data_IF_218346302368
#
_entry.id   IF_218346302368
#
_cell.length_a   1.000
_cell.length_b   1.000
_cell.length_c   1.000
_cell.angle_alpha   90.00
_cell.angle_beta   90.00
_cell.angle_gamma   90.00
#
_symmetry.space_group_name_H-M   'P 1'
#
loop_
_entity.id
_entity.type
_entity.pdbx_description
1 polymer ?
#
# COMPACT_ATOMS: atom_id res chain seq x y z
N UNK A 1 -8.01 -45.30 14.90
CA UNK A 1 -7.70 -44.61 16.39
C UNK A 1 -7.09 -43.55 16.58
N UNK A 2 -5.23 -43.54 15.94
CA UNK A 2 -4.15 -42.79 16.48
C UNK A 2 -5.11 -41.47 15.22
N UNK A 3 -5.63 -41.20 14.46
CA UNK A 3 -5.47 -39.75 13.84
C UNK A 3 -6.57 -38.69 15.01
N UNK A 4 -7.31 -39.69 15.46
CA UNK A 4 -8.64 -39.12 15.99
C UNK A 4 -7.52 -38.10 17.90
N UNK A 5 -6.97 -39.29 18.55
CA UNK A 5 -6.01 -39.09 19.71
C UNK A 5 -5.04 -37.99 19.39
N UNK A 6 -4.15 -37.70 18.18
CA UNK A 6 -3.38 -36.90 17.63
C UNK A 6 -4.07 -35.25 17.30
N UNK A 7 -5.34 -35.62 16.71
CA UNK A 7 -6.06 -34.34 16.65
C UNK A 7 -6.33 -33.98 18.29
N UNK A 8 -6.95 -34.72 19.00
CA UNK A 8 -7.07 -34.42 20.07
C UNK A 8 -5.86 -33.43 20.77
N UNK A 9 -5.29 -34.27 21.08
CA UNK A 9 -3.53 -33.66 21.66
C UNK A 9 -3.06 -32.51 20.79
N UNK A 10 -3.20 -32.38 19.80
CA UNK A 10 -2.87 -31.12 18.77
C UNK A 10 -4.16 -30.03 19.54
N UNK A 11 -5.36 -29.77 19.55
CA UNK A 11 -6.25 -29.32 20.14
C UNK A 11 -6.10 -29.09 21.30
N UNK A 12 -5.37 -29.50 22.28
CA UNK A 12 -5.20 -29.16 23.63
C UNK A 12 -4.08 -28.14 23.49
N UNK A 13 -3.00 -28.75 22.74
CA UNK A 13 -1.71 -27.85 22.40
C UNK A 13 -1.86 -26.56 22.17
N UNK A 14 -3.01 -26.34 21.33
CA UNK A 14 -3.23 -25.14 20.62
C UNK A 14 -4.03 -24.12 21.39
N UNK A 15 -5.04 -25.23 22.48
CA UNK A 15 -5.89 -24.34 22.85
C UNK A 15 -4.87 -23.64 24.46
N UNK A 16 -3.80 -24.86 25.05
CA UNK A 16 -3.27 -23.88 25.58
C UNK A 16 -2.44 -22.68 25.35
N UNK A 17 -2.50 -22.69 24.00
CA UNK A 17 -1.07 -21.56 23.20
C UNK A 17 -2.37 -19.99 23.56
N UNK A 18 -3.61 -20.30 23.09
CA UNK A 18 -4.95 -19.76 23.16
C UNK A 18 -4.97 -18.90 24.37
N UNK A 19 -4.98 -19.86 25.30
CA UNK A 19 -5.04 -18.93 26.63
C UNK A 19 -3.68 -18.65 27.18
N UNK A 20 -2.33 -18.65 26.95
CA UNK A 20 -1.13 -18.08 27.15
C UNK A 20 -1.30 -16.09 26.18
N UNK A 21 -1.64 -16.79 25.17
CA UNK A 21 -1.71 -15.49 24.28
C UNK A 21 -2.94 -14.38 24.54
N UNK A 22 -4.00 -15.18 25.11
CA UNK A 22 -5.15 -14.25 25.68
C UNK A 22 -4.45 -13.49 27.05
N UNK A 23 -4.35 -14.40 27.84
CA UNK A 23 -3.24 -13.71 28.84
C UNK A 23 -2.37 -12.34 28.53
N UNK A 24 -1.54 -12.75 27.38
CA UNK A 24 -0.73 -11.23 27.03
C UNK A 24 -1.40 -10.33 26.43
N UNK A 25 -2.42 -10.62 25.60
CA UNK A 25 -3.01 -9.45 24.77
C UNK A 25 -3.66 -8.90 26.09
N UNK A 26 -4.22 -9.69 27.04
CA UNK A 26 -5.58 -8.99 28.09
C UNK A 26 -4.50 -7.58 29.32
N UNK A 27 -3.02 -7.67 28.90
CA UNK A 27 -2.04 -7.15 29.78
C UNK A 27 -1.97 -5.74 28.82
N UNK A 28 -2.43 -5.68 27.74
CA UNK A 28 -2.15 -4.64 26.39
C UNK A 28 -3.78 -3.81 26.64
N UNK A 29 -4.87 -5.03 26.35
CA UNK A 29 -6.41 -4.60 26.25
C UNK A 29 -6.63 -3.62 27.31
N UNK A 30 -6.44 -3.46 28.55
CA UNK A 30 -6.66 -2.94 29.62
C UNK A 30 -5.56 -1.50 29.81
N UNK A 31 -5.27 -1.41 28.83
CA UNK A 31 -4.18 0.07 29.46
C UNK A 31 -4.86 1.48 29.24
N UNK A 32 -5.65 1.33 28.06
CA UNK A 32 -6.91 2.38 27.32
C UNK A 32 -8.01 2.61 28.14
N UNK A 33 -8.12 2.05 30.06
CA UNK A 33 -9.18 2.14 30.38
C UNK A 33 -9.80 3.49 31.28
N UNK A 34 -11.13 3.75 31.07
CA UNK A 34 -12.44 2.75 31.22
C UNK A 34 -12.58 2.05 29.46
N UNK A 35 -13.15 0.99 29.03
CA UNK A 35 -13.73 1.08 28.04
C UNK A 35 -14.87 1.61 27.50
N UNK A 36 -15.36 1.81 25.86
CA UNK A 36 -16.16 2.24 25.57
C UNK A 36 -17.60 2.10 25.93
N UNK A 37 -18.99 2.31 26.03
CA UNK A 37 -19.75 2.30 26.32
C UNK A 37 -20.57 1.31 25.15
N UNK A 38 -21.42 0.12 25.39
CA UNK A 38 -21.87 -0.28 24.67
C UNK A 38 -22.39 0.09 22.70
N UNK A 39 -22.32 -0.45 21.92
CA UNK A 39 -22.88 0.40 20.72
C UNK A 39 -24.61 0.41 20.70
N UNK A 40 -24.73 -1.39 20.89
CA UNK A 40 -26.48 -1.38 21.34
C UNK A 40 -26.55 -1.43 22.73
N UNK A 41 -27.85 -0.69 23.35
CA UNK A 41 -28.53 -1.43 24.69
C UNK A 41 -29.75 -1.29 24.84
N UNK A 42 -30.17 -2.55 25.35
CA UNK A 42 -31.54 -2.98 25.80
C UNK A 42 -32.04 -2.17 26.77
N UNK A 43 -32.98 -1.39 25.77
CA UNK A 43 -33.81 -0.18 26.84
C UNK A 43 -34.73 -0.82 28.25
N UNK A 44 -34.81 -2.11 27.83
CA UNK A 44 -35.60 -2.46 29.00
C UNK A 44 -34.10 -3.56 30.10
N UNK A 45 -33.09 -3.22 30.02
CA UNK A 45 -32.24 -4.08 31.05
C UNK A 45 -31.43 -2.90 31.32
N UNK A 46 -30.94 -2.41 33.38
CA UNK A 46 -30.20 -1.79 33.35
C UNK A 46 -28.69 -2.10 32.60
N UNK A 47 -28.09 -0.81 32.12
CA UNK A 47 -26.79 -1.33 31.59
C UNK A 47 -25.39 -1.84 32.80
N UNK A 48 -25.00 -2.64 33.03
CA UNK A 48 -23.94 -2.79 34.00
C UNK A 48 -22.27 -3.29 33.31
N UNK A 49 -21.91 -1.80 33.97
CA UNK A 49 -20.49 -1.47 33.27
C UNK A 49 -19.70 -2.28 34.45
N UNK A 50 -18.59 -2.79 33.95
CA UNK A 50 -17.65 -3.33 34.45
C UNK A 50 -16.62 -2.59 35.32
N UNK A 51 -16.63 -3.06 36.99
CA UNK A 51 -16.19 -2.06 38.08
C UNK A 51 -14.69 -1.87 38.03
N UNK A 52 -13.65 -3.03 36.97
CA UNK A 52 -12.52 -2.73 37.39
C UNK A 52 -11.99 -3.85 35.95
N UNK A 53 -10.38 -3.47 35.74
CA UNK A 53 -9.57 -4.08 34.71
C UNK A 53 -9.67 -5.50 34.94
N UNK A 54 -9.82 -5.71 36.14
CA UNK A 54 -9.34 -7.38 36.86
C UNK A 54 -10.61 -8.20 36.38
N UNK A 55 -11.28 -7.80 36.61
CA UNK A 55 -13.08 -8.35 36.49
C UNK A 55 -12.78 -8.47 35.13
N UNK A 56 -12.83 -8.24 34.12
CA UNK A 56 -12.83 -7.93 32.73
C UNK A 56 -11.33 -9.14 32.32
N UNK A 57 -10.78 -9.29 32.68
CA UNK A 57 -9.44 -10.18 32.61
C UNK A 57 -10.02 -11.55 32.62
N UNK A 58 -10.70 -11.81 34.28
CA UNK A 58 -11.14 -12.68 34.50
C UNK A 58 -12.80 -13.16 33.64
N UNK A 59 -13.46 -12.83 33.53
CA UNK A 59 -14.58 -12.63 32.36
C UNK A 59 -14.12 -13.13 31.21
N UNK A 60 -13.02 -12.49 30.68
CA UNK A 60 -12.35 -13.15 29.14
C UNK A 60 -11.91 -14.51 29.20
N UNK A 61 -10.99 -14.98 30.19
CA UNK A 61 -10.45 -16.11 30.58
C UNK A 61 -11.70 -16.82 30.95
N UNK A 62 -12.58 -17.04 31.44
CA UNK A 62 -13.38 -17.79 31.79
C UNK A 62 -14.52 -18.30 31.15
N UNK A 63 -14.78 -16.98 29.73
CA UNK A 63 -15.49 -17.32 28.70
C UNK A 63 -14.97 -18.08 27.66
N UNK A 64 -13.63 -17.39 27.45
CA UNK A 64 -13.21 -18.62 26.51
C UNK A 64 -12.89 -20.16 27.05
N UNK A 65 -12.64 -20.39 28.44
CA UNK A 65 -12.52 -21.60 28.71
C UNK A 65 -13.89 -22.56 28.68
N UNK A 66 -14.69 -21.93 29.03
CA UNK A 66 -16.38 -22.36 28.98
C UNK A 66 -16.75 -23.27 27.47
N UNK A 67 -16.24 -21.71 26.60
CA UNK A 67 -17.06 -21.82 24.95
C UNK A 67 -16.02 -23.09 24.64
N UNK A 68 -15.63 -24.35 24.94
CA UNK A 68 -14.54 -25.15 23.80
C UNK A 68 -15.05 -26.12 23.03
N UNK A 69 -16.66 -25.77 22.65
CA UNK A 69 -17.67 -26.25 20.86
C UNK A 69 -16.79 -25.22 20.27
N UNK A 70 -17.08 -23.43 20.56
CA UNK A 70 -16.44 -22.37 19.45
C UNK A 70 -15.03 -22.79 19.01
N UNK A 71 -14.23 -23.07 20.29
CA UNK A 71 -12.72 -23.43 20.11
C UNK A 71 -12.69 -24.58 19.01
N UNK A 72 -13.04 -25.57 19.54
CA UNK A 72 -13.40 -26.88 18.12
C UNK A 72 -13.51 -26.31 16.87
N UNK A 73 -14.44 -25.51 16.63
CA UNK A 73 -15.18 -24.94 15.41
C UNK A 73 -14.36 -24.09 14.60
N UNK A 74 -13.48 -23.42 15.18
CA UNK A 74 -12.92 -22.04 14.72
C UNK A 74 -11.41 -23.38 14.71
N UNK A 75 -10.77 -24.52 14.97
CA UNK A 75 -9.72 -25.03 14.91
C UNK A 75 -9.83 -25.60 13.77
N UNK A 76 -10.95 -26.08 13.41
CA UNK A 76 -11.61 -26.70 12.29
C UNK A 76 -11.71 -26.15 10.98
N UNK A 77 -12.15 -25.01 11.37
CA UNK A 77 -11.95 -23.32 10.07
C UNK A 77 -10.64 -23.47 9.68
N UNK A 78 -9.11 -23.66 10.64
CA UNK A 78 -7.93 -23.12 10.59
C UNK A 78 -7.29 -24.87 9.84
N UNK A 79 -7.98 -25.71 10.08
CA UNK A 79 -7.57 -26.73 9.61
C UNK A 79 -7.63 -26.77 8.11
N UNK A 80 -9.24 -26.49 7.84
CA UNK A 80 -9.35 -26.23 6.48
C UNK A 80 -8.95 -25.68 6.00
N UNK A 81 -8.02 -23.73 6.03
CA UNK A 81 -8.04 -23.03 5.03
C UNK A 81 -6.31 -23.01 5.37
N UNK A 82 -5.44 -23.51 6.37
CA UNK A 82 -4.75 -23.31 6.68
C UNK A 82 -3.67 -24.52 5.74
N UNK A 83 -4.08 -25.77 6.01
CA UNK A 83 -3.52 -26.98 5.61
C UNK A 83 -3.59 -26.96 3.82
N UNK A 84 -1.70 -26.90 3.57
CA UNK A 84 -1.88 -26.35 1.69
C UNK A 84 -2.53 -28.15 1.46
N UNK A 85 -3.28 -28.45 0.51
CA UNK A 85 -3.43 -29.16 -0.85
C UNK A 85 -2.15 -29.89 -0.93
N UNK A 86 -1.48 -29.69 -0.78
CA UNK A 86 -0.08 -30.86 -0.94
C UNK A 86 0.22 -31.62 -0.08
N UNK A 87 -0.58 -31.46 0.72
CA UNK A 87 0.03 -32.13 2.13
C UNK A 87 -1.20 -33.17 2.19
N UNK A 88 -2.15 -32.99 1.56
CA UNK A 88 -3.32 -34.43 0.93
C UNK A 88 -3.06 -34.93 -0.03
N UNK A 89 -1.82 -34.92 -0.24
CA UNK A 89 -0.80 -36.30 -1.21
C UNK A 89 0.20 -37.21 -0.56
N UNK A 90 0.23 -36.88 0.65
CA UNK A 90 1.34 -37.44 1.60
C UNK A 90 0.91 -38.83 2.02
N UNK A 91 1.42 -39.54 2.49
CA UNK A 91 1.20 -40.67 3.19
C UNK A 91 -0.03 -41.15 4.50
N UNK A 92 0.23 -40.12 5.04
CA UNK A 92 -0.58 -39.79 6.45
C UNK A 92 -0.88 -38.01 6.15
N UNK A 93 -2.05 -37.93 5.69
CA UNK A 93 -2.37 -36.71 5.40
C UNK A 93 -3.04 -35.54 6.64
N UNK A 94 -3.43 -36.39 7.79
CA UNK A 94 -4.06 -36.05 8.66
C UNK A 94 -2.95 -36.07 9.93
N UNK A 95 -1.72 -36.55 10.04
CA UNK A 95 -0.67 -36.33 10.63
C UNK A 95 -0.02 -35.59 10.32
N UNK A 96 0.66 -35.45 9.12
CA UNK A 96 1.18 -33.71 8.40
C UNK A 96 0.91 -32.73 8.91
N UNK A 97 -1.25 -33.12 8.59
CA UNK A 97 -1.31 -31.29 8.62
C UNK A 97 -1.58 -31.16 9.76
N UNK A 98 -1.71 -32.29 11.04
CA UNK A 98 -1.58 -31.55 12.63
C UNK A 98 -0.07 -30.94 12.61
N UNK A 99 1.12 -31.87 12.41
CA UNK A 99 2.60 -31.58 12.31
C UNK A 99 2.26 -29.55 12.35
N UNK A 100 1.52 -29.37 10.68
CA UNK A 100 1.73 -28.43 9.95
C UNK A 100 1.27 -26.85 10.72
N UNK A 101 0.11 -27.26 11.54
CA UNK A 101 -0.34 -26.25 12.38
C UNK A 101 0.36 -26.14 13.90
N UNK A 102 0.83 -27.05 14.33
CA UNK A 102 1.70 -27.25 15.10
C UNK A 102 3.24 -26.35 15.05
N UNK A 103 3.67 -26.35 13.89
CA UNK A 103 4.64 -25.54 13.32
C UNK A 103 4.38 -23.90 13.31
N UNK A 104 3.12 -24.02 13.34
CA UNK A 104 2.80 -22.57 13.14
C UNK A 104 1.56 -21.91 14.01
N UNK A 105 2.11 -22.42 15.53
CA UNK A 105 1.18 -22.39 16.18
C UNK A 105 0.55 -20.75 16.88
N UNK A 106 1.47 -20.22 16.44
CA UNK A 106 0.76 -18.52 17.07
C UNK A 106 0.17 -17.90 16.09
N UNK A 107 0.35 -18.67 14.89
CA UNK A 107 -0.63 -17.81 13.55
C UNK A 107 -1.84 -18.02 14.12
N UNK A 108 -1.70 -19.40 14.24
CA UNK A 108 -3.24 -20.29 14.34
C UNK A 108 -4.24 -19.97 15.85
N UNK A 109 -3.33 -19.89 16.79
CA UNK A 109 -3.96 -19.14 17.96
C UNK A 109 -4.22 -17.91 17.72
N UNK A 110 -3.94 -17.42 17.18
CA UNK A 110 -3.96 -15.76 16.81
C UNK A 110 -5.09 -15.75 15.78
N UNK A 111 -5.30 -16.47 14.60
CA UNK A 111 -6.80 -16.71 14.08
C UNK A 111 -8.09 -17.00 15.15
N UNK A 112 -7.96 -18.23 15.80
CA UNK A 112 -8.87 -18.43 17.04
C UNK A 112 -9.46 -17.13 17.91
N UNK A 113 -8.52 -16.48 18.05
CA UNK A 113 -8.50 -15.56 18.91
C UNK A 113 -9.37 -14.51 18.29
N UNK A 114 -8.91 -14.30 17.28
CA UNK A 114 -9.85 -13.61 16.45
C UNK A 114 -11.02 -13.90 15.56
N UNK A 115 -11.27 -15.30 15.48
CA UNK A 115 -12.62 -16.08 15.54
C UNK A 115 -13.53 -15.93 16.88
N UNK A 116 -13.21 -15.91 17.61
CA UNK A 116 -13.41 -15.74 19.57
C UNK A 116 -13.84 -14.13 19.04
N UNK A 117 -12.91 -13.41 19.14
CA UNK A 117 -13.34 -11.97 19.33
C UNK A 117 -14.74 -11.76 18.26
N UNK A 118 -14.65 -12.35 17.14
CA UNK A 118 -15.60 -11.63 16.21
C UNK A 118 -17.00 -12.21 16.58
N UNK A 119 -17.15 -13.43 17.01
CA UNK A 119 -18.22 -14.13 17.80
C UNK A 119 -18.69 -13.41 18.96
N UNK A 120 -18.00 -13.04 19.95
CA UNK A 120 -18.15 -12.32 20.77
C UNK A 120 -18.84 -10.51 20.56
N UNK A 121 -18.46 -9.83 19.69
CA UNK A 121 -19.01 -9.00 19.06
C UNK A 121 -20.15 -9.29 17.82
N UNK A 122 -20.45 -10.17 17.40
CA UNK A 122 -21.72 -10.61 16.33
C UNK A 122 -22.88 -10.95 17.48
N UNK A 123 -22.81 -11.29 19.36
CA UNK A 123 -23.19 -11.13 19.94
C UNK A 123 -23.91 -9.97 20.46
N UNK A 124 -22.84 -9.27 20.97
CA UNK A 124 -22.76 -7.99 21.66
C UNK A 124 -23.56 -6.83 20.77
N UNK A 125 -23.05 -7.13 19.09
CA UNK A 125 -23.87 -6.11 18.41
C UNK A 125 -25.29 -6.82 17.49
N UNK A 126 -25.90 -7.69 18.15
CA UNK A 126 -27.41 -8.44 18.13
C UNK A 126 -28.60 -7.20 18.56
N UNK A 127 -29.09 -7.07 17.30
CA UNK A 127 -30.18 -5.90 17.73
C UNK A 127 -31.44 -6.23 18.52
N UNK A 128 -31.61 -7.53 18.59
CA UNK A 128 -32.77 -8.04 18.66
C UNK A 128 -32.80 -8.59 20.46
N UNK A 129 -31.08 -9.16 20.66
CA UNK A 129 -30.70 -9.41 22.09
C UNK A 129 -29.84 -8.84 22.29
N UNK A 130 -28.89 -7.61 22.52
CA UNK A 130 -27.49 -7.00 23.12
C UNK A 130 -27.28 -7.94 24.25
N UNK A 131 -25.48 -8.43 23.72
CA UNK A 131 -24.84 -9.00 24.57
C UNK A 131 -23.70 -7.69 25.65
N UNK A 132 -23.85 -7.27 26.88
CA UNK A 132 -23.68 -5.88 27.50
C UNK A 132 -22.22 -6.69 27.67
N UNK A 133 -21.92 -7.82 28.25
CA UNK A 133 -20.68 -8.62 29.07
C UNK A 133 -20.10 -8.88 27.99
N UNK A 134 -20.66 -9.42 26.58
CA UNK A 134 -20.11 -9.51 25.56
C UNK A 134 -19.45 -8.75 24.28
N UNK A 135 -19.91 -7.43 24.64
CA UNK A 135 -19.40 -6.44 24.44
C UNK A 135 -18.02 -5.75 24.74
N UNK A 136 -17.97 -5.73 26.21
CA UNK A 136 -17.03 -5.43 27.30
C UNK A 136 -15.74 -6.17 26.78
N UNK A 137 -16.23 -7.59 26.87
CA UNK A 137 -15.11 -8.90 26.76
C UNK A 137 -14.70 -8.47 25.13
N UNK A 138 -15.51 -8.41 24.63
CA UNK A 138 -14.81 -8.23 23.09
C UNK A 138 -14.31 -7.17 22.23
N UNK A 139 -14.15 -5.95 23.00
CA UNK A 139 -14.05 -4.93 22.96
C UNK A 139 -12.25 -4.97 23.52
N UNK A 140 -12.24 -5.24 24.91
CA UNK A 140 -11.26 -5.70 25.71
C UNK A 140 -10.36 -6.37 24.54
N UNK A 141 -10.69 -8.04 24.36
CA UNK A 141 -9.92 -8.71 23.48
C UNK A 141 -9.85 -7.92 22.22
N UNK A 142 -10.66 -7.29 21.10
CA UNK A 142 -10.16 -6.36 20.05
C UNK A 142 -9.14 -5.71 20.38
N UNK A 143 -9.12 -4.65 21.19
CA UNK A 143 -7.78 -3.59 21.70
C UNK A 143 -6.61 -4.77 21.66
N UNK A 144 -6.61 -5.57 22.36
CA UNK A 144 -5.41 -6.77 22.32
C UNK A 144 -4.51 -6.88 20.93
N UNK A 145 -5.53 -7.47 20.58
CA UNK A 145 -5.70 -8.16 19.03
C UNK A 145 -5.16 -7.02 18.30
N UNK A 146 -5.14 -6.03 18.65
CA UNK A 146 -4.60 -5.12 17.38
C UNK A 146 -3.42 -4.00 18.08
N UNK A 147 -3.04 -5.01 18.86
CA UNK A 147 -1.41 -4.64 18.54
C UNK A 147 -0.23 -4.96 18.22
N UNK A 148 -0.20 -5.55 16.65
CA UNK A 148 0.51 -6.05 15.78
C UNK A 148 0.07 -5.32 14.65
N UNK A 149 0.50 -4.98 13.60
CA UNK A 149 0.35 -4.55 12.14
C UNK A 149 0.52 -5.94 11.54
N UNK A 150 0.02 -6.95 11.32
CA UNK A 150 -0.40 -8.32 10.68
C UNK A 150 -1.15 -8.12 9.91
N UNK A 151 -1.22 -9.36 9.16
CA UNK A 151 -2.17 -9.10 7.57
C UNK A 151 -3.75 -9.35 8.68
N UNK A 152 -3.69 -10.35 9.21
CA UNK A 152 -4.65 -10.52 10.35
C UNK A 152 -5.52 -9.08 11.00
N UNK A 153 -4.39 -8.37 11.91
CA UNK A 153 -5.03 -6.81 12.10
C UNK A 153 -5.13 -6.07 11.18
N UNK A 154 -4.85 -6.21 9.94
CA UNK A 154 -4.92 -5.10 9.29
C UNK A 154 -6.36 -5.82 8.34
N UNK A 155 -6.54 -6.72 7.99
CA UNK A 155 -7.50 -6.86 7.48
C UNK A 155 -8.93 -7.15 7.95
N UNK A 156 -8.76 -8.74 9.13
CA UNK A 156 -10.14 -8.73 9.98
C UNK A 156 -10.26 -7.44 11.13
N UNK A 157 -9.04 -7.13 11.36
CA UNK A 157 -9.12 -6.03 12.52
C UNK A 157 -10.06 -4.49 11.85
N UNK A 158 -9.51 -4.22 10.46
CA UNK A 158 -10.09 -3.44 10.21
C UNK A 158 -11.89 -3.73 9.65
N UNK A 159 -12.21 -5.21 9.71
CA UNK A 159 -13.61 -5.43 9.58
C UNK A 159 -14.79 -5.34 11.19
N UNK A 160 -13.64 -5.71 11.75
CA UNK A 160 -14.46 -5.80 13.19
C UNK A 160 -14.34 -4.05 13.51
N UNK A 161 -13.54 -2.97 13.47
CA UNK A 161 -14.02 -1.64 13.47
C UNK A 161 -15.00 -1.24 12.60
N UNK A 162 -14.85 -1.45 11.22
CA UNK A 162 -16.57 -1.82 10.35
C UNK A 162 -17.67 -1.73 10.89
N UNK A 163 -17.42 -2.73 11.38
CA UNK A 163 -18.45 -3.67 12.44
C UNK A 163 -19.20 -3.27 13.44
N UNK A 164 -17.99 -2.47 14.10
CA UNK A 164 -18.39 -1.82 15.41
C UNK A 164 -18.94 -0.23 15.01
N UNK A 165 -18.52 0.13 13.88
CA UNK A 165 -18.95 2.23 13.70
C UNK A 165 -20.30 1.89 13.16
N UNK A 166 -20.33 0.72 12.44
CA UNK A 166 -21.73 0.75 11.94
C UNK A 166 -22.96 -0.11 12.59
N UNK A 167 -22.61 -0.52 13.84
CA UNK A 167 -23.36 -1.46 14.70
C UNK A 167 -24.15 -2.45 13.74
N UNK A 168 -23.18 -3.05 13.47
CA UNK A 168 -23.81 -4.54 12.59
C UNK A 168 -22.67 -5.55 12.88
N UNK A 169 -23.41 -6.84 13.45
CA UNK A 169 -22.40 -8.17 13.64
C UNK A 169 -21.44 -8.06 12.60
N UNK A 170 -20.02 -8.56 12.77
CA UNK A 170 -18.90 -9.20 11.56
C UNK A 170 -19.52 -10.83 11.12
N UNK A 171 -19.38 -10.41 10.18
CA UNK A 171 -19.56 -11.63 8.95
C UNK A 171 -20.98 -11.23 8.64
N UNK A 172 -21.58 -10.58 8.83
CA UNK A 172 -23.09 -10.63 8.00
C UNK A 172 -23.23 -9.60 7.19
N UNK A 173 -22.59 -8.71 6.88
CA UNK A 173 -22.56 -7.76 5.90
C UNK A 173 -21.58 -7.13 4.69
N UNK A 174 -21.59 -7.32 3.63
CA UNK A 174 -21.36 -7.34 2.60
C UNK A 174 -19.72 -6.28 2.55
N UNK A 175 -18.32 -6.44 2.93
CA UNK A 175 -17.36 -5.54 3.37
C UNK A 175 -16.68 -5.09 1.79
N UNK A 176 -17.57 -5.66 0.69
CA UNK A 176 -16.83 -4.90 -0.44
C UNK A 176 -16.80 -3.92 -1.05
N UNK A 177 -15.80 -2.81 -1.35
CA UNK A 177 -15.34 -1.42 -1.74
C UNK A 177 -16.72 -1.22 -3.25
N UNK A 178 -17.14 -0.21 -2.78
CA UNK A 178 -17.96 0.29 -3.76
C UNK A 178 -17.43 0.87 -5.00
N UNK A 179 -17.45 -0.22 -6.03
CA UNK A 179 -16.67 0.12 -7.81
C UNK A 179 -16.51 1.14 -7.53
N UNK A 180 -15.68 1.66 -8.43
CA UNK A 180 -15.29 3.06 -9.03
C UNK A 180 -15.26 3.26 -10.32
N UNK A 181 -15.96 4.66 -11.10
CA UNK A 181 -16.31 4.40 -12.56
C UNK A 181 -14.87 3.76 -13.52
N UNK A 182 -13.85 3.40 -13.02
CA UNK A 182 -13.16 2.88 -13.99
C UNK A 182 -13.13 1.44 -13.66
N UNK A 183 -14.10 0.11 -12.89
CA UNK A 183 -13.83 -0.73 -13.04
C UNK A 183 -15.27 -1.23 -13.77
N UNK A 184 -15.06 -2.57 -14.15
CA UNK A 184 -15.84 -3.35 -14.93
C UNK A 184 -16.90 -3.43 -14.57
N UNK A 185 -16.99 -3.74 -12.88
CA UNK A 185 -17.97 -3.46 -11.87
C UNK A 185 -18.55 -2.68 -11.72
N UNK A 186 -18.20 -1.42 -11.67
CA UNK A 186 -19.32 -0.59 -11.39
C UNK A 186 -20.44 -0.25 -12.33
N UNK A 187 -21.49 -0.46 -11.21
CA UNK A 187 -22.94 0.16 -11.42
C UNK A 187 -23.60 1.85 -10.99
N UNK A 188 -24.10 2.13 -11.97
CA UNK A 188 -24.58 3.99 -11.17
C UNK A 188 -26.02 3.39 -10.11
N UNK A 189 -26.00 2.13 -9.78
CA UNK A 189 -27.55 2.12 -9.02
C UNK A 189 -27.13 0.91 -8.14
N UNK A 190 -25.90 0.91 -8.01
CA UNK A 190 -25.83 -0.24 -6.82
C UNK A 190 -26.07 0.13 -5.78
N UNK A 191 -27.36 -0.40 -4.90
CA UNK A 191 -27.99 -0.34 -4.22
C UNK A 191 -27.78 -0.60 -2.84
N UNK A 192 -26.93 -0.54 -2.28
CA UNK A 192 -25.93 -0.85 -0.99
C UNK A 192 -26.15 0.96 -0.56
N UNK A 193 -27.34 1.82 0.04
CA UNK A 193 -27.02 2.43 1.05
C UNK A 193 -26.37 2.19 2.53
N UNK A 194 -26.02 1.82 2.94
CA UNK A 194 -24.89 1.27 3.92
C UNK A 194 -25.35 2.41 5.18
N UNK A 195 -26.55 2.23 5.93
CA UNK A 195 -26.97 3.26 6.41
C UNK A 195 -26.54 3.08 8.31
N UNK A 196 -25.80 4.08 8.75
CA UNK A 196 -25.20 4.40 9.63
C UNK A 196 -26.21 4.78 10.97
N UNK A 197 -26.59 4.19 12.10
CA UNK A 197 -27.75 3.74 12.73
C UNK A 197 -27.01 5.32 13.76
N UNK A 198 -27.62 6.70 13.28
CA UNK A 198 -27.42 7.71 13.69
C UNK A 198 -27.35 7.79 15.55
N UNK A 199 -28.66 7.13 16.14
CA UNK A 199 -28.80 6.61 17.71
C UNK A 199 -27.70 6.09 18.45
N UNK A 200 -26.86 5.09 17.53
CA UNK A 200 -26.01 4.11 18.15
C UNK A 200 -24.98 4.40 18.60
N UNK A 201 -24.02 4.22 19.89
CA UNK A 201 -23.10 4.24 20.55
C UNK A 201 -21.79 3.77 19.40
N UNK A 202 -21.79 2.89 18.36
CA UNK A 202 -20.82 2.31 17.64
C UNK A 202 -19.59 3.39 17.03
N UNK A 203 -20.29 4.81 16.66
CA UNK A 203 -19.14 5.49 15.99
C UNK A 203 -18.20 6.14 17.04
N UNK A 204 -18.96 6.12 18.60
CA UNK A 204 -18.28 6.34 19.74
C UNK A 204 -17.04 5.44 20.03
N UNK A 205 -17.69 4.56 20.19
CA UNK A 205 -17.00 3.16 20.25
C UNK A 205 -15.47 2.85 19.02
N UNK A 206 -15.98 3.04 18.09
CA UNK A 206 -15.01 2.74 16.82
C UNK A 206 -14.00 4.19 16.94
N UNK A 207 -14.31 5.25 17.66
CA UNK A 207 -13.17 6.32 17.70
C UNK A 207 -12.38 5.92 18.92
N UNK A 208 -13.11 5.53 19.95
CA UNK A 208 -12.08 5.06 21.08
C UNK A 208 -11.26 3.86 20.82
N UNK A 209 -11.39 2.99 19.96
CA UNK A 209 -10.02 1.84 19.41
C UNK A 209 -9.07 3.03 18.32
N UNK A 210 -9.52 3.99 17.70
CA UNK A 210 -8.64 4.63 17.05
C UNK A 210 -7.94 5.48 18.04
N UNK A 211 -8.19 6.13 18.94
CA UNK A 211 -7.10 6.55 19.91
C UNK A 211 -6.67 5.96 20.96
N UNK A 212 -6.78 4.44 21.02
CA UNK A 212 -6.39 3.39 21.84
C UNK A 212 -5.42 3.30 20.65
N UNK A 213 -5.14 3.13 19.78
CA UNK A 213 -4.29 2.62 19.00
C UNK A 213 -3.07 4.07 18.71
N UNK A 214 -3.73 5.09 18.43
CA UNK A 214 -2.92 6.43 18.29
C UNK A 214 -1.65 6.59 19.75
N UNK A 215 -2.31 6.29 20.65
CA UNK A 215 -1.85 6.57 22.13
C UNK A 215 -0.70 5.07 22.03
N UNK A 216 -0.96 3.85 21.48
CA UNK A 216 -0.13 2.84 21.41
C UNK A 216 1.41 3.18 21.08
N UNK A 217 1.91 1.89 20.27
CA UNK A 217 3.27 1.47 20.18
C UNK A 217 3.06 2.50 18.60
N UNK A 218 4.47 2.22 17.36
CA UNK A 218 4.65 3.11 16.27
C UNK A 218 4.12 1.81 15.48
N UNK A 219 3.92 0.73 15.99
CA UNK A 219 3.25 -0.44 15.09
C UNK A 219 1.70 -0.58 15.39
N UNK A 220 1.47 -0.33 16.59
CA UNK A 220 -0.34 0.56 16.58
C UNK A 220 -0.72 1.49 15.60
N UNK A 221 0.44 2.74 15.58
CA UNK A 221 0.00 3.95 14.77
C UNK A 221 0.18 3.31 13.46
N UNK A 222 0.94 2.47 12.96
CA UNK A 222 0.84 2.47 11.40
C UNK A 222 -0.47 1.47 10.92
N UNK A 223 -0.74 0.69 12.26
CA UNK A 223 -1.87 -0.02 12.01
C UNK A 223 -3.20 1.01 11.80
N UNK A 224 -3.67 1.56 12.69
CA UNK A 224 -4.42 2.72 12.04
C UNK A 224 -4.26 3.29 11.27
N UNK A 225 -3.16 3.60 10.65
CA UNK A 225 -3.15 4.84 9.33
C UNK A 225 -3.73 3.21 8.22
N UNK A 226 -3.58 2.58 8.29
CA UNK A 226 -3.40 1.22 7.25
C UNK A 226 -5.27 1.24 7.06
N UNK A 227 -5.92 1.45 8.49
CA UNK A 227 -7.29 0.98 8.63
C UNK A 227 -7.79 2.64 8.20
N UNK A 228 -7.24 3.51 8.58
CA UNK A 228 -7.53 5.11 7.91
C UNK A 228 -7.64 5.16 5.87
N UNK A 229 -7.04 4.70 5.63
CA UNK A 229 -6.36 4.52 4.20
C UNK A 229 -7.68 3.68 3.96
N UNK A 230 -8.30 2.19 4.22
CA UNK A 230 -9.00 1.43 4.00
C UNK A 230 -10.50 2.25 4.46
N UNK A 231 -10.91 3.14 5.48
CA UNK A 231 -12.19 4.26 5.32
C UNK A 231 -11.99 4.98 4.23
N UNK A 232 -11.31 5.82 3.98
CA UNK A 232 -11.06 6.52 2.90
C UNK A 232 -12.01 6.02 1.45
N UNK A 233 -12.26 4.48 1.09
CA UNK A 233 -12.27 3.97 0.36
C UNK A 233 -14.60 4.05 0.67
N UNK A 234 -14.59 4.27 1.76
CA UNK A 234 -15.90 4.31 2.17
C UNK A 234 -16.43 5.96 1.77
N UNK A 235 -17.37 6.18 1.22
CA UNK A 235 -17.65 7.92 1.77
C UNK A 235 -18.44 7.84 2.79
N UNK A 236 -19.14 7.15 3.39
CA UNK A 236 -19.78 7.13 4.90
C UNK A 236 -18.92 7.05 5.70
N UNK A 237 -18.01 6.82 5.86
CA UNK A 237 -17.25 6.20 7.38
C UNK A 237 -16.00 7.72 6.54
N UNK A 238 -15.72 7.80 5.87
CA UNK A 238 -15.41 9.34 5.55
C UNK A 238 -15.91 10.75 6.55
N UNK A 239 -17.04 10.77 6.42
CA UNK A 239 -17.65 11.76 6.95
C UNK A 239 -18.41 11.47 8.85
N UNK A 240 -18.74 9.96 8.71
CA UNK A 240 -19.31 10.00 9.74
C UNK A 240 -18.26 9.92 11.39
N UNK A 241 -16.93 9.30 10.48
CA UNK A 241 -15.49 8.99 11.36
C UNK A 241 -14.56 10.45 11.56
N UNK A 242 -15.02 11.33 11.26
CA UNK A 242 -14.31 12.87 10.83
C UNK A 242 -13.18 12.66 10.24
N UNK A 243 -12.56 11.67 9.52
CA UNK A 243 -11.34 10.69 9.17
C UNK A 243 -10.47 11.89 8.00
N UNK A 244 -11.02 13.24 7.80
CA UNK A 244 -10.20 14.41 7.79
C UNK A 244 -9.64 15.28 8.88
N UNK A 245 -10.67 15.62 10.14
CA UNK A 245 -9.77 16.04 11.08
C UNK A 245 -8.95 15.23 11.55
N UNK A 246 -8.99 13.55 11.48
CA UNK A 246 -8.07 12.93 12.30
C UNK A 246 -6.90 12.61 11.65
N UNK A 247 -6.65 12.62 10.06
CA UNK A 247 -5.64 12.95 9.65
C UNK A 247 -4.85 14.43 9.91
N UNK A 248 -5.78 15.28 10.08
CA UNK A 248 -4.49 16.73 10.41
C UNK A 248 -4.06 16.85 11.83
N UNK A 249 -4.30 16.26 13.02
CA UNK A 249 -4.33 15.61 13.88
C UNK A 249 -2.82 14.96 13.80
N UNK A 250 -3.32 13.65 13.19
CA UNK A 250 -2.63 13.24 13.36
C UNK A 250 -0.76 13.54 12.67
N UNK A 251 -1.03 14.19 11.64
CA UNK A 251 0.27 14.38 10.90
C UNK A 251 1.59 15.34 11.93
N UNK A 252 0.47 15.90 12.97
CA UNK A 252 1.33 16.53 13.82
C UNK A 252 2.13 15.64 14.41
N UNK A 253 3.96 15.69 14.16
CA UNK A 253 4.75 15.03 14.94
C UNK A 253 4.74 13.29 15.46
N UNK A 254 4.59 12.69 14.53
CA UNK A 254 4.48 11.33 14.58
C UNK A 254 6.13 11.15 13.88
N UNK A 255 6.25 9.52 14.33
CA UNK A 255 7.33 8.69 14.48
C UNK A 255 7.67 8.75 12.49
N UNK A 256 8.75 8.31 12.40
CA UNK A 256 9.35 8.65 11.00
C UNK A 256 8.17 7.98 9.84
N UNK A 257 7.84 6.19 10.38
CA UNK A 257 7.80 5.48 9.74
C UNK A 257 5.70 5.27 9.55
N UNK A 258 5.77 6.06 10.91
CA UNK A 258 4.05 6.41 10.67
C UNK A 258 3.89 7.34 9.57
N UNK A 259 4.86 8.30 9.95
CA UNK A 259 4.10 9.56 8.82
C UNK A 259 4.58 9.06 7.51
N UNK A 260 5.38 8.01 7.09
CA UNK A 260 5.75 7.39 5.99
C UNK A 260 4.38 6.85 5.04
N UNK A 261 3.70 6.15 6.20
CA UNK A 261 2.67 5.08 6.38
C UNK A 261 1.72 6.42 5.51
N UNK A 262 1.48 7.58 6.51
CA UNK A 262 0.45 8.59 6.28
C UNK A 262 0.28 8.86 4.82
N UNK A 263 1.20 9.41 4.21
CA UNK A 263 1.80 9.86 3.07
C UNK A 263 1.13 8.61 1.83
N UNK A 264 0.67 7.45 2.26
CA UNK A 264 0.09 6.74 1.07
C UNK A 264 -1.10 6.86 1.19
N UNK A 265 -1.90 7.75 2.20
CA UNK A 265 -3.36 8.01 2.04
C UNK A 265 -3.48 9.09 1.64
N UNK A 266 -2.91 10.35 1.08
CA UNK A 266 -2.65 11.66 0.53
C UNK A 266 -3.53 11.66 -0.82
N UNK A 267 -3.25 10.51 -1.81
CA UNK A 267 -4.28 10.71 -3.32
C UNK A 267 -5.17 10.75 -2.91
N UNK A 268 -5.88 9.67 -2.41
CA UNK A 268 -7.37 9.53 -1.79
C UNK A 268 -8.09 10.55 -0.85
N UNK A 269 -7.17 11.16 -0.10
CA UNK A 269 -7.23 12.25 1.05
C UNK A 269 -8.32 13.61 -0.03
N UNK A 270 -6.75 13.42 -0.85
CA UNK A 270 -7.25 14.91 -1.80
C UNK A 270 -8.66 14.80 -2.87
N UNK A 271 -8.78 13.29 -3.11
CA UNK A 271 -9.77 13.13 -3.61
C UNK A 271 -10.98 13.11 -2.59
N UNK A 272 -11.62 13.25 -1.67
CA UNK A 272 -12.52 13.10 -0.79
C UNK A 272 -12.74 13.94 0.29
N UNK A 273 -11.56 14.83 0.20
CA UNK A 273 -11.33 16.03 1.11
C UNK A 273 -9.97 17.18 0.82
N UNK A 274 -10.33 18.03 -0.23
CA UNK A 274 -8.83 18.58 -0.96
C UNK A 274 -8.25 19.26 -0.08
N UNK A 275 -8.80 19.32 0.98
CA UNK A 275 -8.29 20.82 2.44
C UNK A 275 -7.60 20.30 3.15
N UNK A 276 -7.47 19.34 3.38
CA UNK A 276 -7.24 18.18 4.56
C UNK A 276 -6.00 17.60 3.74
N UNK A 277 -6.47 16.91 2.71
CA UNK A 277 -5.68 16.33 1.70
C UNK A 277 -4.26 17.32 1.52
N UNK A 278 -4.48 17.99 1.21
CA UNK A 278 -3.47 19.10 1.00
C UNK A 278 -2.44 19.35 2.16
N UNK A 279 -3.38 20.01 3.34
CA UNK A 279 -2.66 20.26 4.54
C UNK A 279 -1.59 19.31 5.19
N UNK A 280 -2.51 18.07 4.75
CA UNK A 280 -1.67 16.94 5.28
C UNK A 280 -0.64 16.71 4.28
N UNK A 281 -0.28 16.89 3.03
CA UNK A 281 0.86 16.65 2.15
C UNK A 281 1.63 17.64 2.79
N UNK A 282 1.23 19.12 2.80
CA UNK A 282 1.97 20.25 3.09
C UNK A 282 2.75 19.91 4.31
N UNK A 283 2.35 19.20 5.07
CA UNK A 283 3.02 18.75 6.51
C UNK A 283 3.89 17.77 6.24
N UNK A 284 3.46 16.70 5.46
CA UNK A 284 4.45 15.89 5.11
C UNK A 284 5.97 15.98 4.38
N UNK A 285 5.90 17.26 3.79
CA UNK A 285 6.17 17.19 2.58
C UNK A 285 7.56 18.69 3.18
N UNK A 286 7.84 18.85 4.22
CA UNK A 286 8.45 19.38 4.92
C UNK A 286 9.24 18.39 6.11
N UNK A 287 9.26 17.20 5.90
CA UNK A 287 9.61 16.24 6.97
C UNK A 287 11.16 15.87 5.43
N UNK A 288 12.00 15.84 5.91
CA UNK A 288 13.09 15.56 5.88
C UNK A 288 14.09 14.30 6.17
N UNK A 289 13.36 12.82 6.19
CA UNK A 289 13.63 11.73 6.74
C UNK A 289 13.59 11.00 5.66
N UNK A 290 14.46 9.95 5.76
CA UNK A 290 14.39 9.34 4.10
C UNK A 290 13.40 8.25 3.90
N UNK A 291 12.38 7.72 5.03
CA UNK A 291 11.46 6.97 4.61
C UNK A 291 10.31 7.85 3.98
N UNK A 292 9.90 9.26 4.71
CA UNK A 292 9.14 9.46 3.93
C UNK A 292 9.46 10.47 2.88
N UNK A 293 10.53 11.04 2.62
CA UNK A 293 11.09 11.15 0.86
C UNK A 293 10.72 9.89 -0.10
N UNK A 294 10.88 8.48 0.35
CA UNK A 294 10.41 7.44 -0.58
C UNK A 294 9.01 7.64 -0.54
N UNK A 295 8.24 7.68 0.36
CA UNK A 295 6.90 7.46 0.25
C UNK A 295 6.12 8.11 -0.33
N UNK A 296 6.89 9.53 -0.46
CA UNK A 296 6.27 11.21 -1.53
C UNK A 296 6.38 10.44 -2.45
N UNK A 297 7.74 10.10 -3.49
CA UNK A 297 7.99 9.45 -4.29
C UNK A 297 6.87 8.57 -5.07
N UNK A 298 6.99 7.45 -4.04
CA UNK A 298 5.76 6.11 -4.64
C UNK A 298 4.82 6.76 -4.40
N UNK A 299 4.18 7.71 -3.96
CA UNK A 299 2.58 8.10 -4.23
C UNK A 299 2.56 9.06 -5.33
N UNK A 300 3.68 9.80 -6.12
CA UNK A 300 3.78 10.72 -7.11
C UNK A 300 2.90 10.26 -8.61
N UNK A 301 3.14 9.17 -9.03
CA UNK A 301 2.17 9.09 -10.02
C UNK A 301 0.74 8.72 -9.72
N UNK A 302 0.24 8.72 -8.54
CA UNK A 302 -0.71 8.22 -8.21
C UNK A 302 -1.52 10.42 -8.26
N UNK A 303 -0.52 10.96 -7.12
CA UNK A 303 -0.90 12.64 -7.12
C UNK A 303 -1.24 13.23 -8.77
N UNK A 304 -0.27 12.48 -9.59
CA UNK A 304 -0.47 13.47 -10.80
C UNK A 304 -2.04 12.99 -11.96
N UNK A 305 -2.29 11.96 -11.00
CA UNK A 305 -3.94 11.73 -11.96
C UNK A 305 -5.19 11.86 -11.03
N UNK A 306 -4.49 12.36 -9.72
CA UNK A 306 -5.35 12.98 -8.79
C UNK A 306 -5.37 13.92 -8.99
N UNK A 307 -4.62 15.17 -8.98
CA UNK A 307 -3.89 16.67 -9.13
C UNK A 307 -2.93 16.62 -9.70
N UNK A 308 -3.39 16.97 -11.00
CA UNK A 308 -2.12 17.29 -11.83
C UNK A 308 -1.15 18.27 -10.60
N UNK A 309 -1.76 19.36 -10.67
CA UNK A 309 -1.05 20.50 -10.12
C UNK A 309 -0.32 20.30 -8.77
N UNK A 310 -0.88 19.48 -8.22
CA UNK A 310 -0.36 19.27 -6.89
C UNK A 310 0.98 18.60 -6.97
N UNK A 311 0.38 17.39 -8.15
CA UNK A 311 1.48 16.53 -8.49
C UNK A 311 2.78 16.80 -8.98
N UNK A 312 2.39 17.64 -9.98
CA UNK A 312 3.96 18.74 -10.39
C UNK A 312 4.35 19.79 -9.49
N UNK A 313 3.94 20.28 -8.33
CA UNK A 313 4.71 20.88 -7.27
C UNK A 313 5.49 19.85 -6.35
N UNK A 314 4.94 18.91 -6.60
CA UNK A 314 5.15 17.44 -5.74
C UNK A 314 6.80 17.20 -6.64
N UNK A 315 6.86 16.84 -7.82
CA UNK A 315 7.90 16.69 -8.65
C UNK A 315 8.57 17.40 -8.48
N UNK A 316 8.46 19.03 -8.93
CA UNK A 316 9.32 19.82 -8.70
C UNK A 316 9.98 19.99 -7.23
N UNK A 317 9.40 19.22 -6.71
CA UNK A 317 10.05 19.54 -5.31
C UNK A 317 11.05 18.65 -5.08
N UNK A 318 10.69 17.36 -5.05
CA UNK A 318 11.78 16.32 -5.43
C UNK A 318 13.09 16.44 -6.39
N UNK A 319 12.68 16.98 -7.45
CA UNK A 319 13.27 16.89 -8.35
C UNK A 319 15.07 18.49 -7.77
N UNK A 320 14.30 19.24 -6.76
CA UNK A 320 14.99 20.47 -5.76
C UNK A 320 15.41 19.76 -4.58
N UNK A 321 15.45 18.13 -4.61
CA UNK A 321 16.18 17.87 -3.02
C UNK A 321 17.47 17.61 -2.91
N UNK A 322 18.08 17.83 -1.95
CA UNK A 322 19.50 17.70 -1.54
C UNK A 322 19.36 15.82 -1.50
N UNK A 323 18.73 15.26 -1.41
CA UNK A 323 18.61 13.68 -1.16
C UNK A 323 19.07 12.89 -2.61
N UNK A 324 19.67 12.63 -3.09
CA UNK A 324 19.47 11.81 -4.22
C UNK A 324 18.81 10.68 -4.31
N UNK A 325 18.31 9.99 -3.51
CA UNK A 325 16.75 9.33 -3.12
C UNK A 325 15.56 10.00 -3.95
N UNK A 326 15.29 10.74 -3.30
CA UNK A 326 14.26 11.86 -3.44
C UNK A 326 14.22 12.37 -5.01
N UNK A 327 15.74 12.89 -5.22
CA UNK A 327 15.57 13.16 -7.28
C UNK A 327 15.59 11.99 -8.04
N UNK A 328 16.13 10.87 -7.26
CA UNK A 328 15.96 9.51 -8.57
C UNK A 328 14.61 9.12 -8.53
N UNK A 329 13.73 9.08 -7.74
CA UNK A 329 11.82 8.57 -7.27
C UNK A 329 11.53 9.97 -7.95
N UNK A 330 11.35 11.34 -7.41
CA UNK A 330 10.96 11.99 -9.02
C UNK A 330 11.29 11.95 -10.48
N UNK A 331 12.53 12.00 -11.38
CA UNK A 331 13.11 11.05 -12.47
C UNK A 331 12.07 10.05 -12.78
N UNK A 332 11.60 9.01 -11.54
CA UNK A 332 11.23 7.60 -12.45
C UNK A 332 10.14 8.23 -12.29
N UNK A 333 8.99 8.96 -11.85
CA UNK A 333 7.91 9.62 -11.96
C UNK A 333 7.91 10.25 -13.44
N UNK A 334 8.66 11.00 -13.74
CA UNK A 334 8.80 11.97 -15.10
C UNK A 334 8.30 11.17 -16.78
N UNK A 335 8.53 9.80 -16.68
CA UNK A 335 7.82 8.55 -17.31
C UNK A 335 6.11 8.64 -17.45
N UNK A 336 5.78 8.45 -16.48
CA UNK A 336 4.05 9.40 -16.03
C UNK A 336 3.54 10.63 -16.76
N UNK A 337 4.16 11.37 -16.17
CA UNK A 337 3.87 12.38 -16.22
C UNK A 337 3.86 12.71 -18.26
N UNK A 338 5.06 11.85 -18.88
CA UNK A 338 5.13 11.75 -20.38
C UNK A 338 3.83 11.53 -20.87
N UNK A 339 2.94 10.64 -20.37
CA UNK A 339 1.70 10.00 -21.10
C UNK A 339 0.63 10.96 -20.37
N UNK A 340 0.62 11.41 -19.08
CA UNK A 340 -0.82 12.46 -18.96
C UNK A 340 -0.43 13.87 -19.31
N UNK A 341 0.64 14.31 -19.54
CA UNK A 341 0.48 15.97 -20.10
C UNK A 341 1.94 15.95 -20.49
N UNK A 342 2.32 16.10 -21.87
CA UNK A 342 3.56 16.03 -23.03
C UNK A 342 4.29 17.10 -22.68
N UNK A 343 3.88 18.36 -22.27
CA UNK A 343 3.92 19.88 -22.32
C UNK A 343 4.80 19.90 -20.96
N UNK A 344 4.18 19.61 -19.66
CA UNK A 344 4.94 19.64 -18.61
C UNK A 344 5.71 18.38 -18.97
N UNK A 345 6.13 17.34 -19.45
CA UNK A 345 7.09 16.71 -19.27
C UNK A 345 8.48 17.01 -19.66
N UNK A 346 8.03 17.51 -21.06
CA UNK A 346 9.36 18.31 -21.51
C UNK A 346 9.85 19.34 -21.12
N UNK A 347 8.66 20.08 -20.08
CA UNK A 347 9.36 21.44 -19.25
C UNK A 347 10.46 21.05 -18.14
N UNK A 348 10.46 20.02 -17.93
CA UNK A 348 11.48 19.59 -16.57
C UNK A 348 12.38 18.19 -16.97
N UNK A 349 11.99 17.95 -17.78
CA UNK A 349 13.15 16.72 -18.01
C UNK A 349 14.72 16.99 -17.71
N UNK A 350 14.83 18.33 -18.87
CA UNK A 350 16.03 18.69 -18.84
C UNK A 350 16.80 18.82 -17.61
N UNK A 351 15.98 19.15 -16.23
CA UNK A 351 16.99 18.97 -14.50
C UNK A 351 17.57 17.74 -14.53
N UNK A 352 17.02 16.66 -14.69
CA UNK A 352 16.96 14.99 -14.33
C UNK A 352 18.00 14.68 -15.51
N UNK A 353 18.19 14.81 -16.59
CA UNK A 353 19.12 14.84 -17.62
C UNK A 353 20.36 15.16 -17.51
N UNK A 354 20.28 16.63 -16.80
CA UNK A 354 21.56 17.43 -16.14
C UNK A 354 21.92 17.09 -14.93
N UNK A 355 21.28 15.88 -14.15
CA UNK A 355 21.74 15.64 -12.50
C UNK A 355 23.14 15.53 -12.27
N UNK A 356 23.75 16.10 -11.18
CA UNK A 356 25.25 16.09 -11.01
C UNK A 356 25.30 14.59 -10.83
N UNK A 357 24.56 13.50 -10.33
CA UNK A 357 24.48 12.34 -10.19
C UNK A 357 24.33 11.08 -11.07
N UNK A 358 25.32 10.77 -11.70
CA UNK A 358 25.59 9.64 -12.71
C UNK A 358 24.68 8.77 -12.60
N UNK A 359 23.85 8.28 -11.54
CA UNK A 359 22.82 7.58 -10.94
C UNK A 359 21.31 7.67 -11.71
N UNK A 360 21.41 9.05 -11.10
CA UNK A 360 19.80 10.13 -11.92
C UNK A 360 19.67 10.06 -13.49
N UNK A 361 21.23 10.06 -14.01
CA UNK A 361 21.48 10.60 -15.19
C UNK A 361 21.03 9.30 -16.21
N UNK A 362 21.74 8.08 -15.65
CA UNK A 362 21.31 6.75 -15.76
C UNK A 362 20.05 6.45 -15.85
N UNK A 363 19.70 6.57 -14.59
CA UNK A 363 17.48 6.56 -14.61
C UNK A 363 17.04 6.73 -15.76
N UNK A 364 17.50 8.20 -15.77
CA UNK A 364 16.35 9.01 -17.27
C UNK A 364 16.65 8.04 -18.08
N UNK A 365 18.20 7.96 -18.87
CA UNK A 365 18.20 7.22 -19.87
C UNK A 365 17.69 6.20 -20.21
N UNK A 366 17.12 5.63 -18.89
CA UNK A 366 16.37 4.22 -19.04
C UNK A 366 15.33 4.67 -18.83
N UNK A 367 13.99 5.47 -18.44
CA UNK A 367 12.99 5.70 -18.00
C UNK A 367 12.34 6.98 -19.02
N UNK A 368 13.09 7.59 -19.21
CA UNK A 368 12.13 8.68 -19.76
C UNK A 368 12.95 8.86 -21.52
N UNK A 369 14.09 8.82 -21.44
CA UNK A 369 14.99 9.02 -22.80
C UNK A 369 14.07 8.91 -24.14
N UNK A 370 13.74 7.47 -24.15
CA UNK A 370 12.76 6.91 -25.23
C UNK A 370 11.78 8.27 -25.62
N UNK A 371 10.65 7.63 -24.32
CA UNK A 371 9.29 9.05 -24.76
C UNK A 371 9.62 10.41 -24.70
N UNK A 372 10.88 11.09 -24.39
CA UNK A 372 11.37 12.27 -24.48
C UNK A 372 12.00 12.04 -26.64
N UNK A 373 12.22 11.24 -27.00
CA UNK A 373 12.50 10.86 -28.53
C UNK A 373 11.47 10.75 -29.45
N UNK A 374 10.40 9.78 -28.52
CA UNK A 374 8.96 10.22 -29.43
C UNK A 374 8.58 11.19 -29.47
N UNK A 375 8.30 12.30 -28.85
CA UNK A 375 7.83 13.59 -28.88
C UNK A 375 8.59 15.07 -29.62
N UNK A 376 10.29 14.88 -28.99
CA UNK A 376 11.16 15.69 -29.88
C UNK A 376 12.14 15.01 -30.58
N UNK A 377 11.68 14.40 -31.47
CA UNK A 377 12.75 13.47 -32.15
C UNK A 377 13.96 13.98 -33.11
N UNK A 378 14.26 14.97 -32.68
CA UNK A 378 15.74 15.98 -33.46
C UNK A 378 16.24 16.66 -32.44
N UNK A 379 16.16 16.23 -31.07
CA UNK A 379 16.87 16.68 -29.85
C UNK A 379 17.01 17.97 -29.32
N UNK A 380 15.76 18.78 -29.79
CA UNK A 380 16.12 20.21 -29.49
C UNK A 380 16.14 21.30 -28.74
N UNK A 381 15.76 20.04 -27.63
CA UNK A 381 16.38 20.76 -25.91
C UNK A 381 18.07 20.60 -25.78
N UNK A 382 18.88 19.87 -26.28
CA UNK A 382 19.80 19.34 -26.31
C UNK A 382 20.47 18.08 -24.91
N UNK A 383 19.86 17.11 -24.93
CA UNK A 383 19.73 16.26 -24.02
C UNK A 383 19.95 15.01 -24.48
N UNK A 384 20.03 14.28 -25.85
CA UNK A 384 20.73 13.16 -26.12
C UNK A 384 22.08 13.36 -26.36
N UNK A 385 22.38 14.39 -26.99
CA UNK A 385 23.82 14.53 -27.57
C UNK A 385 24.54 14.66 -26.19
N UNK A 386 24.52 15.92 -25.29
CA UNK A 386 25.24 15.75 -24.10
C UNK A 386 25.75 14.55 -23.65
N UNK A 387 24.31 13.44 -23.08
CA UNK A 387 24.45 12.64 -22.59
C UNK A 387 24.85 11.52 -23.40
N UNK A 388 25.45 11.38 -24.45
CA UNK A 388 26.50 10.47 -25.32
C UNK A 388 27.40 10.88 -25.26
N UNK A 389 27.75 12.17 -25.28
CA UNK A 389 29.49 12.62 -25.37
C UNK A 389 29.72 12.24 -24.01
N UNK A 390 29.37 11.63 -22.56
CA UNK A 390 29.75 11.52 -21.05
C UNK A 390 30.28 10.55 -21.62
N UNK A 391 30.30 9.49 -22.72
CA UNK A 391 30.58 8.07 -22.77
C UNK A 391 30.39 6.82 -21.63
N UNK A 392 29.53 7.46 -20.26
CA UNK A 392 29.03 6.26 -19.77
C UNK A 392 28.66 5.01 -20.12
N UNK A 393 29.77 3.71 -20.08
CA UNK A 393 29.06 2.46 -20.75
C UNK A 393 28.01 1.94 -20.21
N UNK A 394 27.27 1.99 -19.00
CA UNK A 394 26.50 1.59 -18.32
C UNK A 394 25.09 2.09 -19.33
N UNK A 395 24.67 3.53 -19.50
CA UNK A 395 24.06 3.96 -19.97
C UNK A 395 24.06 4.16 -21.67
N UNK A 396 25.62 3.87 -21.75
CA UNK A 396 25.88 4.14 -23.50
C UNK A 396 25.61 2.71 -24.23
N UNK A 397 24.91 1.73 -23.37
CA UNK A 397 24.67 0.41 -23.91
C UNK A 397 22.98 0.97 -24.55
N UNK A 398 22.76 1.58 -23.67
CA UNK A 398 20.92 1.56 -24.05
C UNK A 398 20.52 2.42 -24.99
N UNK A 399 21.62 3.45 -25.24
CA UNK A 399 21.18 5.03 -25.95
C UNK A 399 21.87 4.40 -27.55
N UNK A 400 23.11 3.48 -27.35
CA UNK A 400 23.47 2.55 -28.50
C UNK A 400 22.36 1.58 -29.46
N UNK A 401 21.28 1.24 -28.37
CA UNK A 401 20.28 0.38 -28.50
C UNK A 401 19.32 1.71 -29.45
N UNK A 402 19.08 2.05 -28.73
CA UNK A 402 18.13 3.55 -29.14
C UNK A 402 18.51 4.14 -30.55
N UNK A 403 19.95 4.59 -31.02
CA UNK A 403 20.24 5.11 -32.14
C UNK A 403 20.31 3.74 -33.44
N UNK A 404 20.42 2.15 -32.98
CA UNK A 404 20.11 1.18 -34.00
C UNK A 404 19.42 1.09 -34.17
N UNK A 405 17.91 1.21 -33.59
CA UNK A 405 16.34 1.12 -33.43
C UNK A 405 16.33 2.42 -34.52
N UNK A 406 16.71 4.14 -33.94
CA UNK A 406 15.99 4.67 -34.83
C UNK A 406 16.60 4.88 -36.24
N UNK A 407 18.30 4.63 -36.31
CA UNK A 407 18.31 4.49 -37.72
C UNK A 407 17.64 3.46 -38.67
N UNK A 408 16.83 2.54 -38.03
CA UNK A 408 16.26 1.59 -38.89
C UNK A 408 14.93 1.68 -38.97
N UNK A 409 14.04 2.72 -38.52
CA UNK A 409 13.11 2.93 -38.42
C UNK A 409 12.48 4.69 -38.34
N UNK A 410 13.66 5.63 -38.10
CA UNK A 410 13.64 7.35 -38.61
C UNK A 410 14.85 8.03 -38.99
N UNK A 411 15.02 7.53 -40.09
CA UNK A 411 16.38 7.92 -40.70
C UNK A 411 16.95 9.12 -40.94
N UNK A 412 15.97 9.99 -40.74
CA UNK A 412 16.03 11.50 -40.97
C UNK A 412 16.51 12.06 -39.82
N UNK A 413 15.35 11.52 -38.55
CA UNK A 413 15.74 12.26 -37.20
C UNK A 413 17.36 11.31 -36.56
N UNK A 414 17.34 10.14 -36.78
CA UNK A 414 18.91 9.62 -36.86
C UNK A 414 20.61 10.32 -37.87
N UNK A 415 19.54 10.95 -39.24
CA UNK A 415 20.87 11.90 -39.48
C UNK A 415 21.30 12.99 -38.94
N UNK A 416 20.03 13.94 -38.47
CA UNK A 416 20.36 14.89 -37.39
C UNK A 416 21.11 14.48 -36.39
N UNK A 417 20.39 14.03 -35.45
CA UNK A 417 21.73 13.22 -34.03
C UNK A 417 22.87 13.22 -34.32
N UNK A 418 23.15 12.15 -35.38
CA UNK A 418 23.78 11.65 -35.46
C UNK A 418 25.35 12.54 -36.47
N UNK A 419 24.80 13.69 -37.63
CA UNK A 419 25.86 14.95 -37.46
C UNK A 419 25.39 15.58 -36.20
N UNK A 420 25.04 15.80 -35.34
CA UNK A 420 25.07 16.62 -34.05
C UNK A 420 26.21 16.15 -33.49
N UNK A 421 26.14 15.03 -33.10
CA UNK A 421 27.11 13.85 -32.42
C UNK A 421 28.15 14.23 -32.73
N UNK A 422 28.69 14.04 -34.29
CA UNK A 422 29.71 13.67 -35.39
C UNK A 422 30.55 15.57 -34.80
N UNK A 423 29.62 16.12 -35.28
CA UNK A 423 29.98 17.74 -35.29
C UNK A 423 30.60 17.69 -33.94
N UNK A 424 29.90 17.45 -32.41
CA UNK A 424 30.88 18.08 -31.34
C UNK A 424 31.98 16.67 -31.33
N UNK A 425 31.95 15.63 -31.55
CA UNK A 425 32.98 14.81 -30.93
C UNK A 425 33.14 13.70 -32.42
N UNK A 426 33.99 13.46 -33.13
CA UNK A 426 33.53 12.39 -34.11
C UNK A 426 34.27 11.28 -34.17
N UNK A 427 35.03 11.18 -32.77
CA UNK A 427 35.57 9.86 -32.33
C UNK A 427 34.49 8.84 -30.86
N UNK A 428 32.96 10.03 -31.26
CA UNK A 428 32.43 9.45 -30.40
C UNK A 428 31.24 8.61 -30.88
N UNK A 429 30.81 8.07 -32.01
CA UNK A 429 30.31 7.71 -32.81
C UNK A 429 30.84 5.60 -33.13
N UNK A 430 32.41 5.77 -32.80
CA UNK A 430 32.87 4.24 -33.17
C UNK A 430 32.54 3.25 -32.47
N UNK A 431 32.31 3.23 -31.14
CA UNK A 431 31.47 2.27 -30.10
C UNK A 431 30.17 1.88 -30.95
N UNK A 432 29.27 2.63 -31.56
CA UNK A 432 28.23 2.52 -32.59
C UNK A 432 28.47 1.67 -33.73
N UNK A 433 29.57 2.68 -34.41
CA UNK A 433 29.74 2.09 -35.64
C UNK A 433 30.53 0.53 -35.67
N UNK A 434 31.35 0.07 -34.98
CA UNK A 434 31.77 -1.16 -34.70
C UNK A 434 30.53 -2.36 -34.05
N UNK A 435 29.20 -1.62 -33.73
CA UNK A 435 28.14 -2.57 -33.62
C UNK A 435 27.29 -2.34 -34.89
N UNK A 436 27.20 -1.46 -35.34
CA UNK A 436 26.23 -1.42 -37.14
C UNK A 436 27.35 -2.41 -37.94
N UNK A 437 28.77 -2.12 -37.74
CA UNK A 437 28.72 -3.11 -38.82
C UNK A 437 28.86 -4.65 -38.78
N UNK A 438 28.96 -4.88 -37.52
CA UNK A 438 28.61 -6.52 -37.25
C UNK A 438 26.85 -6.72 -37.53
N UNK A 439 26.41 -6.11 -37.60
CA UNK A 439 24.79 -6.40 -38.09
C UNK A 439 24.98 -5.81 -39.89
N UNK A 440 25.29 -5.00 -40.44
CA UNK A 440 25.53 -4.64 -41.42
C UNK A 440 26.61 -3.09 -42.33
N UNK A 441 27.85 -4.39 -42.65
CA UNK A 441 28.39 -3.32 -43.26
C UNK A 441 27.89 -2.31 -43.85
N UNK A 442 27.45 -2.76 -45.39
CA UNK A 442 26.73 -1.70 -45.81
C UNK A 442 26.12 -0.66 -45.37
N UNK A 443 25.35 -1.20 -44.61
CA UNK A 443 24.57 0.30 -44.03
C UNK A 443 25.32 1.11 -42.97
N UNK A 444 26.51 0.55 -42.06
CA UNK A 444 27.37 1.48 -41.32
C UNK A 444 28.25 2.33 -42.68
N UNK A 445 28.34 1.84 -44.13
CA UNK A 445 29.75 2.74 -45.17
C UNK A 445 28.43 3.65 -45.54
N UNK A 446 26.99 3.09 -45.26
CA UNK A 446 26.52 4.47 -46.32
C UNK A 446 26.14 5.52 -45.23
N UNK A 447 25.73 4.85 -44.14
CA UNK A 447 25.60 6.31 -43.18
C UNK A 447 27.26 7.20 -42.39
N UNK A 448 28.02 6.21 -42.69
CA UNK A 448 29.48 7.25 -42.54
C UNK A 448 29.74 7.85 -43.59
N UNK A 449 29.36 7.82 -45.11
CA UNK A 449 29.18 8.94 -46.06
C UNK A 449 28.04 9.68 -46.03
N UNK A 450 27.04 9.68 -45.43
CA UNK A 450 25.65 10.46 -45.30
C UNK A 450 26.79 11.79 -44.56
N UNK A 451 26.90 11.26 -43.23
CA UNK A 451 27.47 12.40 -42.10
C UNK A 451 28.50 13.10 -42.52
N UNK A 452 29.20 12.71 -43.18
CA UNK A 452 30.23 13.75 -43.87
C UNK A 452 29.85 13.96 -45.10
N UNK A 453 28.57 14.40 -45.75
CA UNK A 453 28.14 14.73 -46.91
C UNK A 453 28.48 14.22 -48.19
N UNK A 454 28.87 13.22 -48.39
CA UNK A 454 30.10 12.40 -49.52
C UNK A 454 28.47 11.06 -49.65
N UNK A 455 27.18 10.88 -49.29
CA UNK A 455 26.39 10.38 -49.52
C UNK A 455 24.50 10.80 -49.32
N UNK A 456 23.74 10.41 -49.84
CA UNK A 456 22.22 10.16 -49.75
C UNK A 456 21.92 9.57 -47.84
N UNK A 457 20.63 9.71 -47.29
CA UNK A 457 20.71 9.60 -46.38
C UNK A 457 19.85 7.85 -46.77
N UNK A 458 20.74 6.85 -46.22
CA UNK A 458 19.94 5.27 -46.15
C UNK A 458 18.61 5.24 -46.00
N UNK A 459 17.66 4.30 -46.64
CA UNK A 459 16.46 4.18 -46.58
C UNK A 459 16.15 3.03 -45.06
N UNK A 460 14.76 3.47 -44.92
CA UNK A 460 14.32 2.87 -43.68
C UNK A 460 14.40 1.17 -43.66
N UNK A 461 14.33 0.92 -42.78
CA UNK A 461 14.47 -0.67 -43.18
C UNK A 461 12.93 -1.21 -42.64
N UNK A 462 11.89 -2.04 -43.41
CA UNK A 462 10.57 -2.41 -43.04
C UNK A 462 10.62 -3.31 -41.90
#
# INVERSE_FOLDING_TARGET
>A
MDSSRQRQQTAEIIHTRCLEMLGDLMVISVLNWPLPPPAIVDSELPLIEPESTAQIIEQVEGLFKVDRAKFNSLLEECRESMIPHRLSLTSDPDKEGEKWLLRRLVEVARRILFGVCEGWLAMALDRDAPDVTRWYTGIALANGLFSQGDGLAENRGYHILESIAMTHPPGRWPTRPLSGSHQLDWNQQDPGELNIDENSGGIDAAHWLLDALDQGSDERKVLLVKWMRLMLERPILVEKMALPNRFEQMVRSQPELVAAELVSCVPRLLEVNPESGLLVLTALQTRLESHVSFALADILPSLLRTSLEVGLASLDQLANSEDPGARSAGTAALKELATIDSEAFLSRIKKSATDEDPGIRRLFIQTCLRDYLELDRIDSLDILVPLWLEDDEVAGVRMRELLLRMQDVDTDSFAIISKMIHTKSADSLDKFWSVLEVRSHERAVAWKAHIIDQGPIPEPLT
#
